data_IF_058529367551
#
_entry.id   IF_058529367551
#
_cell.length_a   1.000
_cell.length_b   1.000
_cell.length_c   1.000
_cell.angle_alpha   90.00
_cell.angle_beta   90.00
_cell.angle_gamma   90.00
#
_symmetry.space_group_name_H-M   'P 1'
#
loop_
_entity.id
_entity.type
_entity.pdbx_description
1 polymer ?
#
# COMPACT_ATOMS: atom_id res chain seq x y z
N UNK A 1 -12.83 -4.79 -3.93
CA UNK A 1 -11.80 -6.02 -4.12
C UNK A 1 -11.79 -6.36 -2.50
N UNK A 2 -11.27 -7.12 -2.15
CA UNK A 2 -10.21 -7.46 -0.58
C UNK A 2 -9.20 -8.02 -1.32
N UNK A 3 -7.83 -7.09 -0.31
CA UNK A 3 -6.51 -7.44 -0.34
C UNK A 3 -6.03 -8.20 1.26
N UNK A 4 -5.09 -9.29 0.69
CA UNK A 4 -4.72 -9.91 1.47
C UNK A 4 -3.87 -9.31 1.89
N UNK A 5 -3.58 -9.14 3.23
CA UNK A 5 -2.55 -8.38 4.09
C UNK A 5 -1.74 -9.51 5.13
N UNK A 6 -0.68 -8.95 5.41
CA UNK A 6 0.12 -9.73 6.46
C UNK A 6 0.88 -8.53 7.21
N UNK A 7 0.02 -8.61 8.77
CA UNK A 7 0.22 -7.56 9.53
C UNK A 7 1.96 -7.82 10.29
N UNK A 8 2.16 -6.82 11.16
CA UNK A 8 3.25 -7.42 11.84
C UNK A 8 2.83 -8.08 13.18
N UNK A 9 2.11 -8.55 13.41
CA UNK A 9 2.19 -9.50 14.27
C UNK A 9 2.24 -11.08 13.92
N UNK A 10 2.57 -10.93 12.36
CA UNK A 10 2.52 -11.75 11.59
C UNK A 10 0.94 -12.35 11.21
N UNK A 11 0.25 -12.16 11.39
CA UNK A 11 -1.37 -12.04 11.32
C UNK A 11 -1.53 -11.97 9.57
N UNK A 12 -2.30 -12.95 9.06
CA UNK A 12 -3.04 -12.81 7.68
C UNK A 12 -4.61 -12.49 7.75
N UNK A 13 -4.87 -11.51 6.80
CA UNK A 13 -6.21 -11.01 6.54
C UNK A 13 -6.32 -10.57 5.84
N UNK A 14 -7.94 -9.91 5.48
CA UNK A 14 -8.28 -9.51 4.13
C UNK A 14 -8.89 -8.44 4.28
N UNK A 15 -8.33 -7.12 3.72
CA UNK A 15 -8.89 -5.83 4.03
C UNK A 15 -9.49 -4.89 2.66
N UNK A 16 -10.53 -4.54 3.05
CA UNK A 16 -10.73 -4.05 1.50
C UNK A 16 -10.00 -3.18 1.55
N UNK A 17 -9.95 -2.33 0.09
CA UNK A 17 -8.87 -1.83 -0.49
C UNK A 17 -8.68 0.10 0.23
N UNK A 18 -9.67 0.68 0.60
CA UNK A 18 -10.01 1.52 1.05
C UNK A 18 -9.05 1.45 3.10
N UNK A 19 -9.46 0.47 3.55
CA UNK A 19 -9.06 -0.04 5.08
C UNK A 19 -7.42 -0.01 4.68
N UNK A 20 -6.71 -0.65 3.13
CA UNK A 20 -5.23 -0.74 3.36
C UNK A 20 -4.41 0.42 3.62
N UNK A 21 -5.21 1.79 2.98
CA UNK A 21 -4.58 2.93 2.65
C UNK A 21 -4.33 3.08 4.28
N UNK A 22 -5.13 3.37 5.24
CA UNK A 22 -5.49 3.65 6.97
C UNK A 22 -4.02 2.93 7.46
N UNK A 23 -4.34 1.48 7.05
CA UNK A 23 -3.40 0.59 7.93
C UNK A 23 -2.00 0.39 7.40
N UNK A 24 -1.69 1.33 6.21
CA UNK A 24 -0.43 1.28 5.72
C UNK A 24 -0.07 2.77 6.21
N UNK A 25 -0.79 3.73 6.40
CA UNK A 25 -0.36 4.49 7.22
C UNK A 25 -0.61 4.90 8.57
N UNK A 26 -0.78 3.89 9.51
CA UNK A 26 -1.00 3.46 10.45
C UNK A 26 0.55 2.52 10.61
N UNK A 27 1.11 2.06 9.49
CA UNK A 27 2.21 0.99 10.05
C UNK A 27 2.36 0.09 10.46
N UNK A 28 1.37 -0.43 10.15
CA UNK A 28 0.58 -2.22 10.67
C UNK A 28 0.70 -2.66 9.80
N UNK A 29 0.79 -2.99 8.65
CA UNK A 29 0.97 -4.40 7.57
C UNK A 29 2.35 -3.81 7.08
N UNK A 30 2.71 -4.84 7.38
CA UNK A 30 4.28 -5.59 6.93
C UNK A 30 4.06 -5.42 5.35
N UNK A 31 3.32 -6.39 4.93
CA UNK A 31 3.02 -7.29 3.52
C UNK A 31 1.53 -7.43 3.11
N UNK A 32 1.06 -6.83 1.39
CA UNK A 32 -0.14 -6.89 1.14
C UNK A 32 0.09 -7.80 -0.45
N UNK A 33 -1.06 -8.29 -0.57
CA UNK A 33 -1.11 -8.84 -1.63
C UNK A 33 -1.82 -8.35 -3.21
N UNK A 34 -0.76 -7.49 -4.11
CA UNK A 34 -2.07 -7.06 -5.23
C UNK A 34 -2.20 -8.59 -6.25
N UNK A 35 -2.49 -7.92 -7.91
CA UNK A 35 -2.49 -8.58 -8.77
C UNK A 35 -1.08 -9.49 -9.20
N UNK A 36 -0.35 -8.47 -8.99
CA UNK A 36 1.25 -8.93 -9.35
C UNK A 36 2.03 -9.67 -8.44
N UNK A 37 1.85 -9.38 -7.56
CA UNK A 37 2.05 -10.28 -5.98
C UNK A 37 2.24 -9.50 -4.74
N UNK A 38 3.13 -10.27 -3.81
CA UNK A 38 3.12 -9.91 -2.50
C UNK A 38 4.15 -7.91 -2.42
N UNK A 39 3.76 -7.33 -2.21
CA UNK A 39 4.71 -5.89 -2.00
C UNK A 39 5.18 -6.12 -0.67
N UNK A 40 5.87 -5.36 0.10
CA UNK A 40 6.75 -5.54 1.18
C UNK A 40 6.35 -3.77 1.39
N UNK A 41 5.97 -3.61 2.49
CA UNK A 41 5.82 -2.09 3.10
C UNK A 41 7.62 -1.46 3.64
N UNK A 42 7.87 -0.09 2.73
CA UNK A 42 8.86 0.45 2.88
C UNK A 42 10.51 -0.33 1.83
N UNK A 43 10.29 -1.06 1.66
CA UNK A 43 10.89 -1.87 0.28
C UNK A 43 10.34 -1.94 -0.60
N UNK A 44 9.77 -2.07 -1.18
CA UNK A 44 8.73 -2.04 -2.43
C UNK A 44 8.19 -0.73 -2.86
N UNK A 45 8.28 -0.56 -3.89
CA UNK A 45 7.68 0.68 -4.43
C UNK A 45 6.04 0.92 -4.59
N UNK A 46 5.44 1.38 -3.30
CA UNK A 46 4.44 2.12 -3.14
C UNK A 46 3.85 3.63 -3.32
N UNK A 47 2.21 3.02 -4.14
CA UNK A 47 2.26 4.59 -4.74
C UNK A 47 1.25 5.00 -3.86
N UNK A 48 2.06 6.23 -2.99
CA UNK A 48 1.52 7.26 -2.07
C UNK A 48 0.38 8.19 -2.58
N UNK A 49 -0.61 8.12 -1.66
CA UNK A 49 -1.30 9.24 -2.73
C UNK A 49 -0.82 11.10 -2.84
N UNK A 50 0.43 11.27 -1.58
CA UNK A 50 1.01 12.88 -1.84
C UNK A 50 2.16 12.09 -1.28
N UNK A 51 3.27 12.54 -2.57
CA UNK A 51 4.54 13.00 -2.69
C UNK A 51 4.33 14.40 -2.69
N UNK A 52 4.33 15.06 -1.40
CA UNK A 52 4.44 16.72 -1.20
C UNK A 52 5.87 16.70 -1.92
N UNK A 53 6.53 16.43 -2.40
CA UNK A 53 7.79 16.35 -3.41
C UNK A 53 8.02 15.93 -4.60
N UNK A 54 7.20 16.14 -5.58
CA UNK A 54 7.08 15.30 -6.80
C UNK A 54 6.96 16.61 -7.66
N UNK A 55 8.78 17.01 -7.86
CA UNK A 55 9.20 17.65 -9.04
C UNK A 55 8.79 17.36 -10.66
N UNK A 56 8.30 16.70 -10.80
CA UNK A 56 8.20 15.96 -12.18
C UNK A 56 6.82 16.92 -12.42
N UNK A 57 6.73 16.68 -13.91
CA UNK A 57 6.02 17.04 -14.85
C UNK A 57 4.56 16.28 -14.54
N UNK A 58 3.30 16.78 -14.35
CA UNK A 58 2.16 15.96 -13.62
C UNK A 58 1.34 15.26 -14.79
N UNK A 59 1.59 13.97 -15.02
CA UNK A 59 1.42 12.81 -16.20
C UNK A 59 0.16 12.47 -16.22
N UNK A 60 -0.79 13.13 -15.02
CA UNK A 60 -1.98 12.35 -15.10
C UNK A 60 -3.64 13.66 -15.36
N UNK A 61 -3.09 14.08 -16.14
CA UNK A 61 -4.09 15.65 -16.54
C UNK A 61 -4.32 15.22 -18.50
N UNK A 62 -4.19 14.04 -18.63
CA UNK A 62 -3.98 13.96 -20.08
C UNK A 62 -5.18 12.78 -20.27
#
# INVERSE_FOLDING_TARGET
MLIHVLYDDNRYDYVKGFQLDRLLEAKKVQRFKRSTGWVTVGVDPIRWRKSPNYHGVERRAA
#
